data_IF_921960499562
#
_entry.id   IF_921960499562
#
_cell.length_a   1.000
_cell.length_b   1.000
_cell.length_c   1.000
_cell.angle_alpha   90.00
_cell.angle_beta   90.00
_cell.angle_gamma   90.00
#
_symmetry.space_group_name_H-M   'P 1'
#
loop_
_entity.id
_entity.type
_entity.pdbx_description
1 polymer ?
#
# COMPACT_ATOMS: atom_id res chain seq x y z
N UNK A 1 16.26 3.90 -0.85
CA UNK A 1 16.11 3.37 -1.95
C UNK A 1 14.80 2.45 -1.72
N UNK A 2 13.90 2.24 -3.20
CA UNK A 2 12.75 1.99 -3.00
C UNK A 2 12.58 0.56 -2.92
N UNK A 3 12.49 -0.63 -2.28
CA UNK A 3 12.18 -1.77 -1.87
C UNK A 3 11.41 -2.40 -3.60
N UNK A 4 12.40 -3.43 -3.89
CA UNK A 4 11.97 -3.70 -5.04
C UNK A 4 10.55 -4.56 -4.84
N UNK A 5 9.75 -4.86 -5.51
CA UNK A 5 8.33 -5.37 -5.89
C UNK A 5 9.08 -7.08 -6.34
N UNK A 6 8.91 -7.97 -5.27
CA UNK A 6 9.25 -9.71 -5.99
C UNK A 6 8.05 -10.09 -6.37
N UNK A 7 7.97 -11.26 -7.16
CA UNK A 7 6.57 -11.71 -7.62
C UNK A 7 5.90 -12.09 -6.76
N UNK A 8 5.86 -12.72 -5.55
CA UNK A 8 5.70 -12.70 -4.47
C UNK A 8 4.35 -11.53 -3.70
N UNK A 9 5.15 -10.44 -3.72
CA UNK A 9 4.60 -9.63 -3.35
C UNK A 9 3.33 -9.01 -4.32
N UNK A 10 3.61 -8.88 -6.10
CA UNK A 10 2.62 -8.95 -7.09
C UNK A 10 1.29 -9.74 -6.70
N UNK A 11 1.82 -11.14 -6.20
CA UNK A 11 0.84 -12.25 -6.05
C UNK A 11 0.28 -12.16 -4.88
N UNK A 12 0.64 -11.63 -3.77
CA UNK A 12 -0.13 -10.62 -2.06
C UNK A 12 -1.06 -9.88 -2.49
N UNK A 13 -0.35 -8.67 -3.27
CA UNK A 13 -0.85 -7.49 -3.29
C UNK A 13 -2.07 -8.09 -4.11
N UNK A 14 -2.11 -8.76 -5.44
CA UNK A 14 -3.75 -9.11 -5.97
C UNK A 14 -4.14 -9.80 -5.47
N UNK A 15 -3.84 -10.39 -4.28
CA UNK A 15 -4.87 -11.23 -3.43
C UNK A 15 -5.41 -10.60 -2.56
N UNK A 16 -4.68 -9.79 -1.78
CA UNK A 16 -5.14 -8.42 -0.84
C UNK A 16 -6.25 -8.10 -1.57
N UNK A 17 -5.94 -6.95 -2.34
CA UNK A 17 -6.81 -6.17 -3.39
C UNK A 17 -7.76 -6.60 -3.41
N UNK A 18 -8.45 -7.76 -3.12
CA UNK A 18 -9.58 -8.47 -3.76
C UNK A 18 -10.08 -8.49 -2.67
N UNK A 19 -10.34 -8.52 -1.00
CA UNK A 19 -10.89 -8.42 -0.04
C UNK A 19 -10.35 -7.26 0.85
N UNK A 20 -9.36 -6.47 0.68
CA UNK A 20 -9.15 -5.89 1.86
C UNK A 20 -8.80 -4.09 0.68
N UNK A 21 -8.46 -2.96 1.17
CA UNK A 21 -8.69 -1.35 1.06
C UNK A 21 -6.84 -1.36 0.98
N UNK A 22 -6.61 -0.63 -0.01
CA UNK A 22 -5.08 -0.05 0.01
C UNK A 22 -4.16 0.46 1.09
N UNK A 23 -5.12 1.04 2.68
CA UNK A 23 -4.32 1.34 3.88
C UNK A 23 -4.09 -0.22 4.27
N UNK A 24 -5.06 -0.88 4.26
CA UNK A 24 -4.80 -2.12 5.25
C UNK A 24 -3.68 -3.31 4.45
N UNK A 25 -3.57 -3.11 3.11
CA UNK A 25 -2.59 -3.98 2.33
C UNK A 25 -1.41 -2.98 2.49
N UNK A 26 -1.11 -2.00 2.77
CA UNK A 26 0.02 -0.97 2.92
C UNK A 26 0.38 -2.02 4.36
N UNK A 27 -0.06 -1.93 5.59
CA UNK A 27 -0.03 -2.23 6.81
C UNK A 27 0.47 -3.58 6.82
N UNK A 28 -0.59 -4.79 6.24
CA UNK A 28 0.17 -5.68 5.56
C UNK A 28 1.12 -6.19 5.53
N UNK A 29 1.72 -5.48 4.07
CA UNK A 29 3.09 -5.49 3.57
C UNK A 29 4.00 -4.55 4.30
N UNK A 30 4.06 -4.25 5.13
CA UNK A 30 4.15 -3.14 5.68
C UNK A 30 5.43 -1.85 4.39
N UNK A 31 4.32 -1.80 3.47
CA UNK A 31 4.90 -0.60 2.59
C UNK A 31 3.87 0.71 3.03
N UNK A 32 4.20 1.52 2.08
CA UNK A 32 3.51 3.07 2.06
C UNK A 32 1.79 2.65 0.89
N UNK A 33 1.16 3.45 1.94
CA UNK A 33 -0.59 3.36 0.83
C UNK A 33 -0.02 4.02 -0.59
N UNK A 34 0.80 4.88 -0.65
CA UNK A 34 0.92 5.73 -1.90
C UNK A 34 1.55 4.12 -2.89
N UNK A 35 2.95 3.54 -2.45
CA UNK A 35 3.31 2.81 -3.26
C UNK A 35 2.53 1.21 -3.22
N UNK A 36 1.52 1.09 -2.65
CA UNK A 36 0.37 -0.26 -2.68
C UNK A 36 -0.42 0.78 -4.25
N UNK A 37 -1.05 2.12 -3.71
CA UNK A 37 -1.83 2.38 -4.90
C UNK A 37 -1.31 2.69 -6.44
N UNK A 38 0.11 3.10 -6.06
CA UNK A 38 0.83 3.11 -7.23
C UNK A 38 0.95 1.73 -8.22
N UNK A 39 1.63 0.83 -7.58
CA UNK A 39 2.06 -0.62 -8.01
C UNK A 39 0.39 -0.85 -8.66
N UNK A 40 -0.48 -0.99 -7.51
CA UNK A 40 -2.12 -1.34 -8.31
C UNK A 40 -2.68 -1.18 -9.33
N UNK A 41 -2.19 0.54 -9.81
CA UNK A 41 -2.13 1.26 -10.98
C UNK A 41 -1.64 0.47 -11.94
N UNK A 42 -0.19 0.33 -11.75
CA UNK A 42 0.77 -0.25 -12.77
C UNK A 42 0.21 -1.50 -13.00
N UNK A 43 0.05 -2.32 -12.09
CA UNK A 43 -1.04 -3.90 -12.17
C UNK A 43 -1.84 -3.97 -12.88
N UNK A 44 -2.93 -2.38 -13.24
CA UNK A 44 -4.45 -2.79 -13.72
C UNK A 44 -5.20 -3.08 -12.41
N UNK A 45 -4.83 -3.22 -11.38
CA UNK A 45 -5.49 -4.13 -10.04
C UNK A 45 -6.25 -2.89 -9.51
N UNK A 46 -8.01 -2.97 -9.59
CA UNK A 46 -8.77 -2.27 -8.70
C UNK A 46 -8.83 -2.18 -7.30
N UNK A 47 -8.55 -1.56 -6.47
CA UNK A 47 -8.13 -1.72 -5.04
C UNK A 47 -9.42 -1.28 -4.46
N UNK A 48 -10.25 -1.91 -3.41
CA UNK A 48 -11.90 -1.39 -2.59
C UNK A 48 -11.36 -0.21 -2.12
N UNK A 49 -12.28 0.92 -2.16
CA UNK A 49 -12.80 1.88 -1.50
C UNK A 49 -12.92 1.38 -0.05
N UNK A 50 -11.94 2.30 0.79
CA UNK A 50 -12.36 2.83 2.08
C UNK A 50 -13.54 2.82 1.89
N UNK A 51 -14.86 1.98 2.62
CA UNK A 51 -15.63 2.63 3.31
C UNK A 51 -15.40 3.77 4.54
N UNK A 52 -16.02 4.92 4.34
CA UNK A 52 -15.54 5.96 5.04
C UNK A 52 -16.49 5.66 6.49
N UNK A 53 -16.00 4.81 7.39
CA UNK A 53 -16.02 4.66 8.88
C UNK A 53 -14.97 6.08 9.41
N UNK A 54 -15.42 7.26 9.96
CA UNK A 54 -14.44 8.11 10.53
C UNK A 54 -13.80 7.75 11.54
N UNK A 55 -13.01 8.74 11.38
CA UNK A 55 -11.87 8.76 12.62
C UNK A 55 -10.33 9.14 11.98
N UNK A 56 -10.24 10.01 12.46
CA UNK A 56 -8.63 10.29 12.67
C UNK A 56 -7.97 9.85 13.52
N UNK A 57 -6.16 9.93 12.88
CA UNK A 57 -5.14 10.80 13.24
C UNK A 57 -4.46 10.53 12.07
N UNK A 58 -4.02 11.78 11.48
CA UNK A 58 -2.28 11.76 10.71
C UNK A 58 -1.53 11.98 11.60
N UNK A 59 -0.53 10.82 12.00
CA UNK A 59 0.48 11.13 12.67
C UNK A 59 1.77 9.80 12.40
N UNK A 60 1.63 9.22 11.35
CA UNK A 60 2.98 8.69 10.77
C UNK A 60 3.90 9.21 9.88
N UNK A 61 4.60 10.16 9.68
CA UNK A 61 5.93 10.76 8.72
C UNK A 61 6.84 10.23 9.48
N UNK A 62 7.32 8.93 9.03
CA UNK A 62 8.57 8.46 9.10
C UNK A 62 9.15 9.05 7.89
N UNK A 63 9.60 10.22 8.09
CA UNK A 63 10.32 10.35 6.61
C UNK A 63 11.75 9.97 7.50
N UNK A 64 11.96 9.19 7.01
CA UNK A 64 13.50 8.41 7.11
C UNK A 64 14.20 7.95 5.91
N UNK A 65 15.66 9.07 6.35
CA UNK A 65 16.96 8.75 5.30
C UNK A 65 16.66 8.12 3.31
N UNK A 66 17.29 9.57 2.91
CA UNK A 66 18.91 9.83 2.89
C UNK A 66 18.98 10.55 1.65
N UNK A 67 19.80 11.18 1.50
CA UNK A 67 20.46 12.05 0.62
C UNK A 67 21.60 13.18 1.21
N UNK A 68 22.53 13.14 1.07
CA UNK A 68 23.75 13.83 1.04
C UNK A 68 24.82 13.56 1.63
#
# INVERSE_FOLDING_TARGET
MAKRWSDEDIRDLKKLALQYSAQTIAEKMDRTVAGVVFKAQQLGVSLKPRSRLTGSTASDLHRGASDV
#
